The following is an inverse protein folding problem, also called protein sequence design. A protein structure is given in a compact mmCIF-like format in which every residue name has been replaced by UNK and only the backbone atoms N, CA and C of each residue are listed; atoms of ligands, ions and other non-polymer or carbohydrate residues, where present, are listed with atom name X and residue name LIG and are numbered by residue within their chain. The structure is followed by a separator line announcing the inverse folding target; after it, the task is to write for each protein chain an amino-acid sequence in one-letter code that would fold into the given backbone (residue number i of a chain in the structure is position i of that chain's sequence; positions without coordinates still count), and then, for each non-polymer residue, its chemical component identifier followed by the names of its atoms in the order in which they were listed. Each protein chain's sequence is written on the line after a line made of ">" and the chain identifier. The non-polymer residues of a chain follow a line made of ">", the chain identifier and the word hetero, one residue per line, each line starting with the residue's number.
data_IF_817877562115
#
_entry.id   IF_817877562115
#
_cell.length_a   1.000
_cell.length_b   1.000
_cell.length_c   1.000
_cell.angle_alpha   90.00
_cell.angle_beta   90.00
_cell.angle_gamma   90.00
#
_symmetry.space_group_name_H-M   'P 1'
#
loop_
_entity.id
_entity.type
_entity.pdbx_description
1 polymer ?
#
# COMPACT_ATOMS: atom_id res chain seq x y z
N UNK A 1 0.15 -31.20 5.10
CA UNK A 1 0.92 -30.67 4.80
C UNK A 1 0.14 -29.52 5.06
N UNK A 2 -0.15 -28.30 5.71
CA UNK A 2 -1.39 -27.11 5.77
C UNK A 2 -0.90 -26.19 4.83
N UNK A 3 -2.00 -26.13 3.46
CA UNK A 3 -1.85 -25.29 2.49
C UNK A 3 -1.58 -23.39 2.69
N UNK A 4 -1.21 -22.83 2.00
CA UNK A 4 -1.41 -21.20 2.51
C UNK A 4 -1.96 -20.63 1.24
N UNK A 5 -2.51 -19.78 0.87
CA UNK A 5 -2.93 -18.96 -0.17
C UNK A 5 -2.45 -17.65 -0.32
N UNK A 6 -1.96 -17.53 -1.44
CA UNK A 6 -0.94 -16.14 -1.77
C UNK A 6 -1.55 -15.86 -3.19
N UNK A 7 -1.68 -14.63 -2.44
CA UNK A 7 -2.41 -13.30 -3.11
C UNK A 7 -1.41 -12.36 -3.98
N UNK A 8 -1.01 -12.35 -5.25
CA UNK A 8 -0.03 -10.96 -5.77
C UNK A 8 -0.92 -10.29 -6.83
N UNK A 9 -1.47 -9.11 -6.35
CA UNK A 9 -2.02 -8.05 -7.14
C UNK A 9 -1.25 -7.43 -7.88
N UNK A 10 -1.57 -6.81 -8.76
CA UNK A 10 -1.03 -6.14 -9.78
C UNK A 10 -2.02 -5.52 -11.13
N UNK A 11 -1.47 -3.78 -11.48
CA UNK A 11 -2.31 -3.56 -12.72
C UNK A 11 -3.29 -4.60 -13.53
N UNK A 12 -4.42 -4.21 -13.02
CA UNK A 12 -5.24 -5.46 -14.17
C UNK A 12 -5.88 -6.82 -13.20
N UNK A 13 -5.33 -6.91 -12.06
CA UNK A 13 -5.65 -7.70 -11.62
C UNK A 13 -5.24 -8.95 -10.61
N UNK A 14 -5.25 -9.87 -10.13
CA UNK A 14 -4.29 -10.60 -9.15
C UNK A 14 -3.92 -12.25 -9.14
N UNK A 15 -3.59 -12.33 -8.71
CA UNK A 15 -3.11 -14.54 -8.81
C UNK A 15 -3.28 -14.97 -7.52
N UNK A 16 -3.92 -16.16 -7.62
CA UNK A 16 -4.58 -16.47 -5.97
C UNK A 16 -3.95 -18.02 -6.15
N UNK A 17 -2.57 -18.30 -5.77
CA UNK A 17 -1.86 -19.77 -5.93
C UNK A 17 -2.07 -20.51 -7.45
N UNK A 18 -2.64 -21.30 -7.71
CA UNK A 18 -2.69 -22.13 -9.03
C UNK A 18 -3.67 -21.50 -9.70
N UNK A 19 -4.70 -21.14 -9.27
CA UNK A 19 -5.58 -19.89 -9.97
C UNK A 19 -5.49 -18.79 -10.79
N UNK A 20 -5.30 -19.11 -11.97
CA UNK A 20 -4.51 -17.80 -12.45
C UNK A 20 -4.62 -16.66 -12.61
N UNK A 21 -4.63 -15.70 -14.00
CA UNK A 21 -4.54 -14.44 -13.46
C UNK A 21 -5.94 -14.29 -13.46
N UNK A 22 -6.99 -13.49 -12.19
CA UNK A 22 -7.98 -12.83 -12.52
C UNK A 22 -7.97 -11.53 -12.74
N UNK A 23 -8.81 -10.76 -14.11
CA UNK A 23 -9.05 -9.79 -14.03
C UNK A 23 -9.90 -8.72 -13.71
N UNK A 24 -9.21 -7.50 -13.65
CA UNK A 24 -9.90 -6.95 -12.62
C UNK A 24 -9.58 -5.44 -13.67
N UNK A 25 -11.17 -5.36 -14.10
CA UNK A 25 -10.75 -4.09 -15.27
C UNK A 25 -10.82 -2.64 -14.65
N UNK A 26 -10.64 -2.44 -13.58
CA UNK A 26 -11.07 -1.06 -12.86
C UNK A 26 -9.57 -0.59 -11.92
N UNK A 27 -9.37 0.47 -11.85
CA UNK A 27 -8.43 1.02 -11.16
C UNK A 27 -8.97 1.05 -9.70
N UNK A 28 -9.98 1.00 -9.20
CA UNK A 28 -10.99 0.90 -8.35
C UNK A 28 -10.24 0.38 -7.28
N UNK A 29 -10.12 0.72 -5.99
CA UNK A 29 -9.47 -0.45 -5.14
C UNK A 29 -10.75 -1.05 -4.39
N UNK A 30 -11.43 -1.10 -4.06
CA UNK A 30 -12.58 -1.65 -3.68
C UNK A 30 -13.34 -2.44 -4.77
N UNK A 31 -12.80 -2.57 -6.17
CA UNK A 31 -13.15 -3.75 -7.43
C UNK A 31 -12.10 -4.71 -6.56
N UNK A 32 -11.44 -4.29 -6.79
CA UNK A 32 -10.17 -5.17 -6.14
C UNK A 32 -10.36 -6.02 -4.83
N UNK A 33 -11.43 -5.51 -3.90
CA UNK A 33 -11.35 -6.32 -2.98
C UNK A 33 -12.24 -7.18 -2.95
N UNK A 34 -14.07 -6.91 -4.00
CA UNK A 34 -14.45 -7.57 -4.13
C UNK A 34 -14.46 -8.63 -4.87
N UNK A 35 -13.26 -8.55 -6.10
CA UNK A 35 -12.77 -9.68 -6.79
C UNK A 35 -12.04 -11.17 -6.08
N UNK A 36 -10.73 -10.27 -5.41
CA UNK A 36 -10.56 -11.03 -4.20
C UNK A 36 -11.25 -12.15 -3.36
N UNK A 37 -12.53 -11.22 -2.69
CA UNK A 37 -13.27 -12.01 -1.90
C UNK A 37 -13.88 -12.95 -3.03
N UNK A 38 -14.82 -12.66 -3.72
CA UNK A 38 -15.32 -13.42 -4.79
C UNK A 38 -14.07 -15.00 -5.20
N UNK A 39 -13.16 -14.30 -5.43
CA UNK A 39 -12.04 -15.80 -5.72
C UNK A 39 -11.96 -16.77 -4.41
N UNK A 40 -12.23 -16.37 -3.10
CA UNK A 40 -11.81 -16.83 -1.98
C UNK A 40 -13.06 -17.66 -1.51
N UNK A 41 -14.41 -17.10 -2.13
CA UNK A 41 -15.67 -17.80 -1.95
C UNK A 41 -15.89 -19.24 -2.23
N UNK A 42 -15.21 -20.11 -2.77
CA UNK A 42 -14.99 -21.20 -3.23
C UNK A 42 -13.63 -22.32 -2.60
N UNK A 43 -12.86 -21.85 -2.31
CA UNK A 43 -12.03 -22.12 -1.44
C UNK A 43 -12.55 -22.86 0.27
N UNK A 44 -12.15 -24.13 -0.14
CA UNK A 44 -11.78 -25.12 1.55
C UNK A 44 -11.16 -24.03 2.28
N UNK A 45 -11.30 -23.52 3.27
CA UNK A 45 -10.19 -22.60 3.68
C UNK A 45 -9.93 -24.02 5.56
N UNK A 46 -10.78 -25.28 5.54
CA UNK A 46 -10.14 -26.29 6.52
C UNK A 46 -8.65 -26.40 6.44
N UNK A 47 -8.26 -26.46 5.68
CA UNK A 47 -6.80 -27.02 5.36
C UNK A 47 -6.17 -25.98 5.17
N UNK A 48 -6.27 -24.68 5.37
CA UNK A 48 -5.55 -23.34 5.22
C UNK A 48 -4.88 -23.05 6.54
N UNK A 49 -3.99 -22.88 6.70
CA UNK A 49 -2.92 -22.18 7.49
C UNK A 49 -2.56 -20.88 7.65
N UNK A 50 -2.61 -20.15 6.50
CA UNK A 50 -2.64 -18.74 6.26
C UNK A 50 -2.76 -18.63 4.95
N UNK A 51 -3.40 -16.64 5.06
CA UNK A 51 -3.47 -15.94 3.57
C UNK A 51 -2.60 -14.99 3.52
N UNK A 52 -1.79 -14.75 2.38
CA UNK A 52 -0.58 -13.47 2.27
C UNK A 52 -1.00 -12.88 0.89
N UNK A 53 -1.06 -11.82 1.19
CA UNK A 53 -1.34 -10.73 0.14
C UNK A 53 0.23 -9.81 -0.09
N UNK A 54 0.43 -10.05 -1.08
CA UNK A 54 2.09 -9.04 -1.90
C UNK A 54 1.32 -8.08 -3.07
N UNK A 55 1.98 -7.35 -3.37
CA UNK A 55 2.17 -6.44 -4.59
C UNK A 55 3.01 -7.06 -5.59
N UNK A 56 2.76 -7.12 -6.80
CA UNK A 56 3.63 -7.66 -7.92
C UNK A 56 4.43 -5.94 -8.09
N UNK A 57 3.81 -4.95 -8.00
CA UNK A 57 4.24 -3.71 -7.91
C UNK A 57 3.81 -2.71 -6.94
N UNK A 58 4.35 -1.57 -6.74
CA UNK A 58 3.93 -0.44 -5.66
C UNK A 58 2.78 0.23 -6.35
N UNK A 59 2.03 0.98 -5.35
CA UNK A 59 1.21 1.97 -6.21
C UNK A 59 0.68 2.69 -5.39
N UNK A 60 -0.17 3.89 -5.07
CA UNK A 60 -0.55 4.81 -4.13
C UNK A 60 -1.99 4.25 -3.74
N UNK A 61 -2.61 4.15 -2.75
CA UNK A 61 -4.49 4.12 -2.68
C UNK A 61 -4.44 5.34 -1.46
N UNK A 62 -5.00 6.44 -1.90
CA UNK A 62 -5.52 7.40 -0.52
C UNK A 62 -6.62 7.51 0.12
N UNK A 63 -6.91 7.19 1.29
CA UNK A 63 -7.93 7.10 1.67
C UNK A 63 -8.49 8.15 2.56
N UNK A 64 -9.70 8.12 2.63
CA UNK A 64 -11.05 9.35 3.97
C UNK A 64 -10.48 9.19 5.12
N UNK A 65 -11.26 9.55 6.09
CA UNK A 65 -11.02 9.12 7.61
C UNK A 65 -11.93 8.10 7.69
N UNK A 66 -13.05 8.00 6.85
CA UNK A 66 -13.62 6.74 6.85
C UNK A 66 -13.29 5.78 6.31
N UNK A 67 -12.27 5.26 5.50
CA UNK A 67 -11.07 4.66 5.01
C UNK A 67 -11.61 4.13 3.73
N UNK A 68 -12.67 5.06 3.52
CA UNK A 68 -13.16 5.06 2.14
C UNK A 68 -12.03 5.50 0.88
N UNK A 69 -11.45 4.74 -0.30
CA UNK A 69 -10.63 5.24 -1.12
C UNK A 69 -11.50 6.66 -1.83
N UNK A 70 -10.47 7.66 -2.12
CA UNK A 70 -10.29 9.36 -2.41
C UNK A 70 -10.48 8.77 -3.93
N UNK A 71 -9.34 8.27 -4.68
CA UNK A 71 -9.59 8.04 -6.39
C UNK A 71 -9.08 6.99 -6.50
N UNK A 72 -9.03 6.36 -7.92
CA UNK A 72 -8.85 5.65 -8.39
C UNK A 72 -6.94 5.12 -8.05
N UNK A 73 -6.40 3.82 -8.13
CA UNK A 73 -4.93 3.53 -7.43
C UNK A 73 -4.41 4.18 -8.45
N UNK A 74 -3.24 4.60 -7.92
CA UNK A 74 -2.00 5.26 -9.04
C UNK A 74 -1.13 3.66 -8.33
N UNK A 75 -1.03 3.02 -9.30
CA UNK A 75 0.25 2.15 -9.59
C UNK A 75 1.43 2.62 -10.18
N UNK A 76 2.24 1.87 -10.07
CA UNK A 76 3.95 2.22 -9.84
C UNK A 76 4.36 2.08 -11.85
N UNK A 77 3.70 1.61 -12.08
CA UNK A 77 4.21 2.00 -13.99
C UNK A 77 3.06 3.23 -14.06
N UNK A 78 2.72 3.92 -13.16
CA UNK A 78 1.77 5.49 -13.55
C UNK A 78 3.14 6.26 -13.83
N UNK A 79 3.18 6.95 -14.87
CA UNK A 79 4.33 8.37 -15.04
C UNK A 79 3.75 9.48 -14.78
N UNK A 80 2.55 9.58 -14.44
CA UNK A 80 2.19 11.12 -13.87
C UNK A 80 3.20 11.79 -12.87
N UNK A 81 3.90 10.65 -12.48
CA UNK A 81 4.53 11.89 -10.76
C UNK A 81 5.93 11.97 -11.54
N UNK A 82 6.35 11.62 -12.79
CA UNK A 82 7.54 11.21 -13.45
C UNK A 82 8.51 12.79 -12.94
N UNK A 83 7.76 14.24 -13.12
CA UNK A 83 8.30 15.44 -13.26
C UNK A 83 8.33 15.47 -11.65
N UNK A 84 8.04 15.12 -10.85
CA UNK A 84 7.94 15.00 -9.03
C UNK A 84 8.96 14.30 -9.01
N UNK A 85 9.64 13.27 -9.38
CA UNK A 85 10.91 12.33 -9.64
C UNK A 85 12.05 13.08 -9.66
N UNK A 86 12.22 14.31 -10.54
CA UNK A 86 13.16 15.21 -11.04
C UNK A 86 13.13 16.40 -10.21
N UNK A 87 11.85 16.68 -9.73
CA UNK A 87 11.84 17.55 -8.31
C UNK A 87 12.34 16.76 -7.16
N UNK A 88 12.61 15.68 -7.10
CA UNK A 88 13.08 14.91 -5.71
C UNK A 88 14.28 15.14 -5.91
N UNK A 89 15.35 14.99 -6.95
CA UNK A 89 16.81 14.84 -7.10
C UNK A 89 16.84 16.44 -7.37
N UNK A 90 16.19 17.25 -7.62
CA UNK A 90 16.76 18.88 -7.52
C UNK A 90 16.99 19.04 -6.21
N UNK A 91 16.01 18.49 -5.52
CA UNK A 91 16.07 18.89 -4.03
C UNK A 91 17.17 18.17 -2.45
N UNK A 92 17.36 16.87 -3.14
CA UNK A 92 18.82 16.27 -2.92
C UNK A 92 19.44 15.38 -3.32
N UNK A 93 20.47 15.31 -4.03
CA UNK A 93 21.71 14.02 -4.72
C UNK A 93 20.88 12.71 -4.15
N UNK A 94 21.38 11.89 -5.28
CA UNK A 94 21.23 11.05 -5.17
C UNK A 94 22.15 9.81 -4.06
N UNK A 95 23.14 10.73 -3.61
CA UNK A 95 23.82 10.41 -2.39
C UNK A 95 23.01 10.14 -0.87
N UNK A 96 22.77 11.46 -1.06
CA UNK A 96 21.51 11.55 -0.15
C UNK A 96 19.97 10.59 -0.19
N UNK A 97 19.82 10.78 -1.24
CA UNK A 97 18.66 9.76 -1.06
C UNK A 97 18.93 8.38 -0.74
N UNK A 98 20.14 7.54 -1.02
CA UNK A 98 20.66 6.71 -1.04
C UNK A 98 21.29 6.62 0.75
N UNK A 99 21.53 7.40 1.27
CA UNK A 99 22.12 7.18 2.75
C UNK A 99 21.01 7.60 3.52
N UNK A 100 19.72 8.34 3.15
CA UNK A 100 18.02 8.60 3.75
C UNK A 100 17.44 7.19 4.07
N UNK A 101 17.13 6.64 2.56
CA UNK A 101 16.06 5.78 2.73
C UNK A 101 16.25 4.78 1.68
N UNK A 102 18.11 4.82 1.27
CA UNK A 102 18.05 3.34 0.84
C UNK A 102 18.10 3.08 -0.90
N UNK A 103 16.97 4.20 -1.28
CA UNK A 103 16.57 3.50 -2.86
C UNK A 103 16.98 5.41 -3.29
N UNK A 104 17.28 6.01 -4.92
CA UNK A 104 16.99 7.09 -5.89
C UNK A 104 15.75 7.09 -5.86
N UNK A 105 14.46 8.08 -5.86
CA UNK A 105 13.20 8.01 -6.25
C UNK A 105 13.11 8.14 -7.68
N UNK A 106 12.22 7.42 -8.10
CA UNK A 106 11.29 7.41 -9.28
C UNK A 106 10.12 7.80 -9.50
N UNK A 107 9.24 7.89 -11.04
CA UNK A 107 8.06 7.65 -10.30
C UNK A 107 6.94 6.46 -10.02
N UNK A 108 7.60 5.59 -10.17
CA UNK A 108 7.32 4.55 -9.27
C UNK A 108 6.96 4.62 -7.88
N UNK A 109 7.95 5.02 -6.78
CA UNK A 109 8.11 5.43 -5.49
C UNK A 109 6.41 6.21 -5.29
N UNK A 110 5.96 5.80 -3.91
CA UNK A 110 5.26 6.19 -3.44
C UNK A 110 5.57 7.77 -2.97
N UNK A 111 6.95 8.21 -2.77
CA UNK A 111 7.20 9.79 -2.31
C UNK A 111 7.26 10.29 -3.63
N UNK A 112 7.05 10.16 -4.76
CA UNK A 112 6.69 11.22 -5.94
C UNK A 112 5.31 10.88 -6.53
N UNK A 113 4.60 10.12 -6.31
CA UNK A 113 2.86 9.92 -6.24
C UNK A 113 2.63 11.13 -5.09
N UNK A 114 2.82 10.64 -3.89
CA UNK A 114 2.42 11.84 -2.95
C UNK A 114 2.41 13.36 -3.48
N UNK A 115 4.11 13.62 -3.64
CA UNK A 115 4.45 14.78 -3.78
C UNK A 115 3.60 15.47 -5.43
N UNK A 116 3.48 14.49 -6.44
CA UNK A 116 2.18 14.56 -7.54
C UNK A 116 0.75 15.13 -6.81
N UNK A 117 0.51 14.19 -6.11
CA UNK A 117 -1.42 14.73 -5.53
C UNK A 117 -0.94 15.78 -4.98
N UNK A 118 -0.69 16.17 -3.63
CA UNK A 118 -0.26 17.41 -2.95
C UNK A 118 -0.43 18.42 -3.67
N UNK A 119 0.63 18.35 -4.93
CA UNK A 119 0.71 19.49 -6.08
C UNK A 119 -1.04 19.54 -7.06
N UNK A 120 -1.15 18.62 -7.45
CA UNK A 120 -2.00 18.55 -8.37
C UNK A 120 -3.48 18.07 -8.57
N UNK A 121 -3.71 17.77 -7.33
CA UNK A 121 -4.94 17.57 -6.50
C UNK A 121 -5.22 18.47 -5.22
N UNK A 122 -5.40 19.42 -4.89
CA UNK A 122 -5.35 20.07 -3.62
C UNK A 122 -6.73 19.19 -2.85
N UNK A 123 -7.83 19.89 -3.35
CA UNK A 123 -9.16 19.34 -2.69
C UNK A 123 -9.16 17.89 -1.86
N UNK A 124 -8.49 16.62 -3.14
CA UNK A 124 -8.80 15.59 -2.32
C UNK A 124 -7.50 15.23 -1.41
N UNK A 125 -6.36 16.24 -1.42
CA UNK A 125 -4.87 15.99 -0.90
C UNK A 125 -5.31 16.17 0.77
N UNK A 126 -6.47 17.46 0.42
CA UNK A 126 -6.95 18.18 2.43
C UNK A 126 -7.88 16.79 2.83
N UNK A 127 -8.64 16.03 1.89
CA UNK A 127 -9.29 14.63 2.37
C UNK A 127 -8.54 13.71 3.03
N UNK A 128 -7.22 13.20 2.34
CA UNK A 128 -6.36 12.20 2.53
C UNK A 128 -5.97 11.90 4.04
N UNK A 129 -6.56 11.21 4.75
CA UNK A 129 -6.52 10.53 5.90
C UNK A 129 -4.93 9.49 6.29
N UNK A 130 -5.54 8.83 5.56
CA UNK A 130 -4.23 7.62 5.19
C UNK A 130 -3.80 7.14 3.77
N UNK A 131 -2.74 6.65 3.64
CA UNK A 131 -2.20 6.44 2.43
C UNK A 131 -1.50 5.09 2.50
N UNK A 132 -1.66 4.40 1.66
CA UNK A 132 -0.88 2.76 1.83
C UNK A 132 -1.11 2.12 0.00
N UNK A 133 -0.03 1.21 0.01
CA UNK A 133 -0.36 0.37 -1.44
C UNK A 133 -1.42 -0.44 -1.36
N UNK A 134 -1.73 -1.25 -2.69
CA UNK A 134 -3.00 -1.86 -2.83
C UNK A 134 -2.64 -2.58 -2.41
N UNK A 135 -2.03 -3.60 -1.72
CA UNK A 135 -1.80 -4.63 -1.13
C UNK A 135 -2.28 -4.86 0.00
N UNK A 136 -1.38 -4.05 0.96
CA UNK A 136 -2.24 -3.57 2.36
C UNK A 136 -3.36 -2.93 2.48
N UNK A 137 -3.69 -1.87 1.31
CA UNK A 137 -5.32 -1.99 1.51
C UNK A 137 -5.87 -3.33 1.31
N UNK A 138 -5.88 -3.78 0.54
CA UNK A 138 -6.79 -5.22 0.11
C UNK A 138 -6.67 -5.94 1.31
N UNK A 139 -4.90 -6.39 2.05
CA UNK A 139 -5.29 -6.88 2.94
C UNK A 139 -5.82 -6.34 4.11
N UNK A 140 -5.60 -4.90 4.93
CA UNK A 140 -6.82 -4.40 5.78
C UNK A 140 -8.33 -4.76 5.40
N UNK A 141 -8.59 -5.11 4.44
CA UNK A 141 -10.26 -5.03 3.71
C UNK A 141 -10.47 -6.37 4.13
N UNK A 142 -9.72 -7.14 4.14
CA UNK A 142 -10.06 -8.90 3.89
C UNK A 142 -9.90 -9.14 5.26
N UNK A 143 -9.43 -8.36 6.55
CA UNK A 143 -9.44 -8.34 7.92
C UNK A 143 -10.22 -7.54 8.89
N UNK A 144 -10.73 -6.48 8.26
CA UNK A 144 -11.70 -5.61 8.75
C UNK A 144 -13.21 -5.67 8.75
N UNK A 145 -12.95 -6.61 6.91
CA UNK A 145 -14.69 -6.18 6.78
C UNK A 145 -14.74 -5.18 5.64
N UNK A 146 -16.29 -5.16 5.26
CA UNK A 146 -16.37 -3.73 4.76
C UNK A 146 -16.87 -2.98 5.33
N UNK A 147 -17.25 -3.13 6.65
CA UNK A 147 -18.08 -2.09 7.26
C UNK A 147 -17.30 -1.36 8.30
N UNK A 148 -16.07 -1.87 8.78
CA UNK A 148 -15.80 -1.15 9.93
C UNK A 148 -14.47 -0.11 9.28
N UNK A 149 -15.13 1.49 9.69
CA UNK A 149 -14.33 2.71 10.15
C UNK A 149 -13.20 1.80 10.05
N UNK A 150 -11.95 2.71 9.91
CA UNK A 150 -10.32 2.60 10.36
C UNK A 150 -10.55 3.42 11.86
N UNK A 151 -11.08 2.40 13.04
CA UNK A 151 -11.67 3.47 14.60
C UNK A 151 -10.06 3.76 14.87
N UNK A 152 -9.22 3.24 14.76
CA UNK A 152 -8.14 3.05 15.37
C UNK A 152 -6.83 3.02 14.35
N UNK A 153 -5.95 4.16 14.45
CA UNK A 153 -4.72 4.47 13.48
C UNK A 153 -3.77 3.30 13.94
N UNK A 154 -3.98 1.91 13.34
CA UNK A 154 -3.15 1.09 13.34
C UNK A 154 -3.70 -0.65 12.66
N UNK A 155 -4.51 -0.11 12.20
CA UNK A 155 -5.13 -1.32 11.39
C UNK A 155 -4.54 -1.32 9.84
N UNK A 156 -3.98 -0.50 9.02
CA UNK A 156 -3.08 -0.62 8.04
C UNK A 156 -1.72 -0.75 8.16
N UNK A 157 -1.36 -2.15 7.77
CA UNK A 157 -0.20 -2.49 8.29
C UNK A 157 0.68 -3.02 6.87
N UNK A 158 2.31 -2.69 7.07
CA UNK A 158 3.26 -2.86 6.03
C UNK A 158 4.03 -3.82 6.38
N UNK A 159 4.47 -4.55 5.19
CA UNK A 159 6.26 -5.18 5.65
C UNK A 159 7.03 -4.40 5.35
N UNK A 160 8.49 -4.21 6.18
CA UNK A 160 9.81 -3.95 5.64
C UNK A 160 9.95 -3.20 3.88
N UNK A 161 10.38 -4.39 3.49
CA UNK A 161 10.42 -4.16 2.34
C UNK A 161 9.24 -3.88 1.41
N UNK A 162 8.18 -3.62 2.10
CA UNK A 162 7.26 -3.06 1.22
C UNK A 162 7.15 -1.55 1.58
N UNK A 163 7.39 -1.50 2.76
CA UNK A 163 7.91 0.39 2.98
C UNK A 163 9.25 0.47 2.83
N UNK A 164 9.97 -0.14 2.25
CA UNK A 164 11.32 0.44 1.73
C UNK A 164 11.25 0.79 0.11
N UNK A 165 10.48 0.17 -0.58
CA UNK A 165 9.50 0.21 -1.85
C UNK A 165 9.04 1.67 -1.77
N UNK A 166 8.60 2.49 -0.88
CA UNK A 166 8.31 4.14 -0.81
C UNK A 166 9.06 4.87 -1.09
N UNK A 167 10.31 4.93 -0.68
CA UNK A 167 11.13 6.02 -0.79
C UNK A 167 10.79 6.71 0.31
N UNK A 168 9.89 6.40 1.15
CA UNK A 168 10.19 6.94 2.82
C UNK A 168 10.17 6.61 4.06
N UNK A 169 11.01 5.52 3.67
CA UNK A 169 11.16 4.34 4.69
C UNK A 169 12.75 4.10 4.92
N UNK A 170 13.37 4.36 6.02
CA UNK A 170 14.80 4.70 6.46
C UNK A 170 14.95 2.84 6.66
N UNK A 171 15.15 2.08 6.31
CA UNK A 171 15.87 0.63 7.07
C UNK A 171 16.91 0.44 8.36
N UNK A 172 17.56 1.44 7.96
CA UNK A 172 18.54 1.89 8.97
C UNK A 172 18.49 2.48 9.85
N UNK A 173 17.37 3.12 10.34
CA UNK A 173 16.64 3.85 11.71
C UNK A 173 15.57 3.29 11.57
N UNK A 174 15.05 2.16 10.89
CA UNK A 174 13.75 1.38 11.25
C UNK A 174 12.43 2.18 11.47
N UNK A 175 12.40 3.76 10.52
CA UNK A 175 11.40 4.59 10.77
C UNK A 175 10.97 5.35 9.55
N UNK A 176 10.21 5.73 9.06
CA UNK A 176 9.58 6.72 7.97
C UNK A 176 10.67 7.92 8.43
N UNK A 177 11.32 8.37 7.12
CA UNK A 177 11.70 9.31 7.21
C UNK A 177 11.11 10.77 7.19
N UNK A 178 11.26 11.70 8.10
CA UNK A 178 10.64 13.00 8.63
C UNK A 178 11.39 13.83 7.43
N UNK A 179 12.60 13.95 7.09
CA UNK A 179 12.87 14.69 6.62
C UNK A 179 12.64 14.69 4.44
N UNK A 180 12.17 13.28 4.35
CA UNK A 180 11.39 13.07 3.10
C UNK A 180 9.97 13.37 3.21
N UNK A 181 9.37 13.34 4.41
CA UNK A 181 8.00 13.41 4.81
C UNK A 181 7.86 15.17 4.37
N UNK A 182 8.70 16.20 5.50
CA UNK A 182 8.97 17.06 5.38
C UNK A 182 8.94 17.96 3.95
N UNK A 183 9.54 17.08 2.83
CA UNK A 183 9.57 17.99 1.49
C UNK A 183 7.95 17.96 1.09
N UNK A 184 7.24 16.68 1.25
CA UNK A 184 5.96 17.01 0.09
C UNK A 184 5.36 17.50 1.17
N UNK A 185 4.82 17.87 2.54
CA UNK A 185 4.23 18.32 3.22
C UNK A 185 4.51 18.52 4.60
N UNK A 186 5.26 19.58 5.01
CA UNK A 186 5.29 19.99 6.36
C UNK A 186 4.27 19.93 7.51
N UNK A 187 3.32 20.45 7.26
CA UNK A 187 2.42 20.79 8.09
C UNK A 187 0.98 19.30 8.65
N UNK A 188 1.49 18.47 7.75
CA UNK A 188 0.56 17.01 8.13
C UNK A 188 1.75 16.00 8.72
N UNK A 189 0.59 15.74 9.91
CA UNK A 189 0.76 14.32 10.80
C UNK A 189 0.74 13.43 10.32
N UNK A 190 1.88 13.42 9.51
CA UNK A 190 1.88 11.73 9.17
C UNK A 190 2.40 10.70 9.97
N UNK A 191 2.27 10.78 11.32
CA UNK A 191 2.00 9.84 12.23
C UNK A 191 0.96 9.36 12.23
N UNK A 192 -0.37 9.73 11.73
CA UNK A 192 -1.49 9.33 11.33
C UNK A 192 -1.94 8.69 9.53
N UNK A 193 -1.05 9.42 9.32
CA UNK A 193 -1.06 9.18 7.62
C UNK A 193 -0.48 7.87 6.91
N UNK A 194 0.60 7.13 7.85
CA UNK A 194 1.40 5.97 6.94
C UNK A 194 0.76 4.84 7.75
N UNK A 195 1.29 3.71 7.17
CA UNK A 195 1.23 2.11 7.72
C UNK A 195 1.85 1.87 8.59
N UNK A 196 1.66 0.98 9.80
CA UNK A 196 2.54 0.81 10.64
C UNK A 196 3.27 -0.53 9.95
N UNK A 197 4.82 -0.03 10.43
CA UNK A 197 5.20 -1.49 9.93
C UNK A 197 5.85 -2.24 10.90
N UNK A 198 5.73 -3.97 10.12
CA UNK A 198 5.47 -4.91 11.05
C UNK A 198 6.32 -6.27 10.83
N UNK A 199 7.26 -6.69 11.13
CA UNK A 199 8.33 -7.88 10.71
C UNK A 199 7.39 -8.79 9.86
N UNK A 200 7.74 -9.08 8.65
CA UNK A 200 7.37 -10.27 7.53
C UNK A 200 6.57 -10.90 8.40
N UNK A 201 5.89 -11.83 8.05
CA UNK A 201 5.31 -12.80 8.36
C UNK A 201 4.09 -12.79 9.75
N UNK A 202 4.40 -11.56 10.32
CA UNK A 202 3.31 -11.22 11.15
C UNK A 202 1.44 -11.30 10.89
N UNK A 203 1.07 -11.39 12.03
CA UNK A 203 -0.20 -11.65 11.93
C UNK A 203 -1.02 -10.38 11.63
N UNK A 204 -1.76 -10.12 11.06
CA UNK A 204 -2.26 -9.05 10.56
C UNK A 204 -3.98 -8.94 11.00
N UNK A 205 -4.68 -10.07 11.02
CA UNK A 205 -6.51 -10.83 11.26
C UNK A 205 -6.43 -12.05 10.87
N UNK A 206 -7.50 -12.19 10.50
CA UNK A 206 -8.43 -13.77 10.26
C UNK A 206 -9.14 -13.09 9.51
N UNK A 207 -8.96 -14.14 8.21
CA UNK A 207 -10.40 -14.22 6.99
C UNK A 207 -11.20 -15.46 7.44
N UNK A 208 -12.54 -15.77 7.53
CA UNK A 208 -13.09 -17.29 7.91
C UNK A 208 -12.77 -18.34 8.69
N UNK A 209 -11.86 -17.33 9.97
CA UNK A 209 -11.04 -18.21 10.62
C UNK A 209 -9.41 -18.55 10.54
N UNK A 210 -9.33 -18.17 9.22
CA UNK A 210 -8.10 -18.71 8.74
C UNK A 210 -7.20 -17.06 8.91
N UNK A 211 -5.42 -17.48 9.38
CA UNK A 211 -5.03 -16.03 9.71
C UNK A 211 -4.29 -15.58 8.56
N UNK A 212 -4.25 -14.11 8.54
CA UNK A 212 -3.90 -13.18 7.08
C UNK A 212 -2.70 -12.80 7.36
N UNK A 213 -1.19 -12.87 7.18
CA UNK A 213 0.19 -12.55 7.68
C UNK A 213 0.35 -11.42 6.57
N UNK A 214 1.57 -10.77 6.90
CA UNK A 214 2.50 -10.16 6.10
C UNK A 214 3.54 -10.54 5.10
#
# INVERSE_FOLDING_TARGET
>A
MASVIQIVVSPHGFTANDVGPIAVESDAADDYVAAVVAALEGIDFSNLSNITVTGSEGGLVVLSHAGTPLRPIIWASDTTSQADAQWCLKKHDEQWWINEVGVIPDHSHLVTKLSWLHRSEPDIWQEVAHVCSPADYIRWRLVSGSQDPISEMGSIVTSPLDAERTALWSSKNGAYSQAVLNMIDSERDWSKCLPIVRARGAIVGSLFGTLVNL
#
